data_IF_388630152888
#
_entry.id   IF_388630152888
#
_cell.length_a   1.000
_cell.length_b   1.000
_cell.length_c   1.000
_cell.angle_alpha   90.00
_cell.angle_beta   90.00
_cell.angle_gamma   90.00
#
_symmetry.space_group_name_H-M   'P 1'
#
loop_
_entity.id
_entity.type
_entity.pdbx_description
1 polymer ?
2 branched ?
3 non-polymer ?
4 water ?
#
# COMPACT_ATOMS: atom_id res chain seq x y z
N UNK A 2 -15.11 19.26 -8.44
CA UNK A 2 -13.82 18.76 -8.89
C UNK A 2 -13.01 18.22 -7.73
N UNK A 3 -12.31 17.12 -7.98
CA UNK A 3 -11.52 16.47 -6.94
C UNK A 3 -10.19 17.17 -6.79
N UNK A 4 -9.93 17.83 -5.66
CA UNK A 4 -8.67 18.58 -5.52
C UNK A 4 -7.44 17.68 -5.44
N UNK A 5 -7.60 16.37 -5.33
CA UNK A 5 -6.47 15.46 -5.11
C UNK A 5 -5.99 14.77 -6.38
N UNK A 6 -6.65 14.97 -7.52
CA UNK A 6 -6.20 14.34 -8.75
C UNK A 6 -4.83 14.88 -9.14
N UNK A 7 -3.91 13.97 -9.45
CA UNK A 7 -2.58 14.32 -9.91
C UNK A 7 -2.27 13.50 -11.16
N UNK A 8 -1.51 14.10 -12.08
CA UNK A 8 -1.02 13.39 -13.23
C UNK A 8 -2.05 13.25 -14.32
N UNK A 9 -1.61 12.79 -15.49
CA UNK A 9 -2.51 12.68 -16.64
C UNK A 9 -3.50 11.53 -16.49
N UNK A 10 -4.52 11.55 -17.34
CA UNK A 10 -5.54 10.52 -17.29
C UNK A 10 -4.89 9.16 -17.52
N UNK A 11 -5.22 8.14 -16.73
CA UNK A 11 -4.47 6.89 -16.80
C UNK A 11 -4.95 5.92 -17.87
N UNK A 12 -4.04 5.01 -18.21
CA UNK A 12 -4.30 3.89 -19.08
C UNK A 12 -3.65 2.67 -18.43
N UNK A 13 -3.98 1.49 -18.94
CA UNK A 13 -3.31 0.28 -18.46
C UNK A 13 -1.80 0.43 -18.61
N UNK A 14 -1.36 1.03 -19.72
CA UNK A 14 0.07 1.24 -19.91
C UNK A 14 0.66 2.15 -18.84
N UNK A 15 -0.06 3.22 -18.47
CA UNK A 15 0.52 4.14 -17.49
C UNK A 15 0.63 3.51 -16.10
N UNK A 16 -0.32 2.64 -15.73
CA UNK A 16 -0.23 2.00 -14.42
C UNK A 16 0.74 0.82 -14.42
N UNK A 17 1.06 0.25 -15.58
CA UNK A 17 2.07 -0.80 -15.66
C UNK A 17 3.48 -0.26 -15.77
N UNK A 18 3.63 1.06 -15.95
CA UNK A 18 4.94 1.64 -16.22
C UNK A 18 5.86 1.48 -15.02
N UNK A 19 7.13 1.15 -15.31
CA UNK A 19 8.12 1.02 -14.24
C UNK A 19 8.35 2.36 -13.57
N UNK A 20 8.35 3.44 -14.35
CA UNK A 20 8.46 4.80 -13.87
C UNK A 20 7.23 5.57 -14.34
N UNK A 21 6.53 6.20 -13.40
CA UNK A 21 5.33 6.94 -13.71
C UNK A 21 5.62 8.35 -14.19
N UNK A 22 4.57 9.18 -14.25
CA UNK A 22 4.73 10.51 -14.87
C UNK A 22 5.56 11.49 -14.05
N UNK A 23 5.81 11.24 -12.76
CA UNK A 23 6.49 12.19 -11.89
C UNK A 23 7.95 11.79 -11.70
N UNK A 24 8.86 12.70 -12.02
CA UNK A 24 10.25 12.55 -11.62
C UNK A 24 10.32 12.47 -10.10
N UNK A 25 11.23 11.64 -9.59
CA UNK A 25 11.33 11.43 -8.17
C UNK A 25 12.76 11.67 -7.70
N UNK A 26 12.86 12.08 -6.43
CA UNK A 26 14.12 12.21 -5.71
C UNK A 26 13.96 11.39 -4.44
N UNK A 27 15.04 11.23 -3.69
CA UNK A 27 14.99 10.43 -2.48
C UNK A 27 15.83 11.07 -1.38
N UNK A 28 15.51 10.71 -0.14
CA UNK A 28 16.28 11.12 1.04
C UNK A 28 16.24 9.99 2.04
N UNK A 29 17.31 9.87 2.82
CA UNK A 29 17.45 8.77 3.77
C UNK A 29 17.16 9.22 5.18
N UNK A 30 16.44 8.38 5.92
CA UNK A 30 16.16 8.58 7.34
C UNK A 30 16.99 7.54 8.11
N UNK A 31 17.93 8.01 8.91
CA UNK A 31 18.74 7.11 9.72
C UNK A 31 17.95 6.63 10.93
N UNK A 32 18.48 5.61 11.60
CA UNK A 32 17.86 5.14 12.84
C UNK A 32 17.83 6.24 13.89
N UNK A 33 18.90 7.05 13.96
CA UNK A 33 18.93 8.15 14.91
C UNK A 33 17.81 9.14 14.65
N UNK A 34 17.49 9.39 13.38
CA UNK A 34 16.44 10.32 13.00
C UNK A 34 15.05 9.71 13.07
N UNK A 35 14.95 8.39 13.22
CA UNK A 35 13.69 7.67 13.14
C UNK A 35 13.20 7.34 14.55
N UNK A 36 12.13 7.99 14.98
CA UNK A 36 11.49 7.71 16.26
C UNK A 36 10.44 6.63 16.04
N UNK A 37 10.71 5.43 16.55
CA UNK A 37 9.73 4.36 16.51
C UNK A 37 9.80 3.43 15.32
N UNK A 38 10.85 3.51 14.51
CA UNK A 38 11.05 2.59 13.41
C UNK A 38 12.55 2.55 13.10
N UNK A 39 12.93 1.69 12.16
CA UNK A 39 14.34 1.43 11.94
C UNK A 39 15.00 2.27 10.87
N UNK A 40 14.44 3.42 10.55
CA UNK A 40 14.92 4.22 9.44
C UNK A 40 14.26 3.80 8.15
N UNK A 41 14.66 4.47 7.07
CA UNK A 41 14.11 4.13 5.77
C UNK A 41 14.58 5.10 4.70
N UNK A 42 14.00 4.92 3.52
CA UNK A 42 14.24 5.78 2.38
C UNK A 42 12.91 6.38 1.93
N UNK A 43 12.89 7.70 1.74
CA UNK A 43 11.70 8.40 1.28
C UNK A 43 11.91 8.76 -0.19
N UNK A 44 10.97 8.34 -1.03
CA UNK A 44 10.92 8.72 -2.44
C UNK A 44 9.78 9.72 -2.61
N UNK A 45 10.03 10.79 -3.35
CA UNK A 45 9.02 11.83 -3.46
C UNK A 45 9.07 12.49 -4.83
N UNK A 46 7.93 12.98 -5.33
CA UNK A 46 7.95 13.73 -6.59
C UNK A 46 8.62 15.08 -6.39
N UNK A 47 9.48 15.46 -7.34
CA UNK A 47 10.11 16.76 -7.25
C UNK A 47 9.19 17.89 -7.72
N UNK A 48 8.18 17.57 -8.53
CA UNK A 48 7.24 18.57 -9.04
C UNK A 48 6.21 18.91 -7.98
N UNK A 49 6.22 20.16 -7.52
CA UNK A 49 5.27 20.63 -6.52
C UNK A 49 4.12 21.43 -7.13
N UNK A 50 4.13 21.64 -8.45
CA UNK A 50 3.21 22.58 -9.07
C UNK A 50 1.77 22.09 -9.11
N UNK A 51 1.52 20.80 -8.87
CA UNK A 51 0.17 20.28 -8.81
C UNK A 51 -0.38 20.20 -7.40
N UNK A 52 0.43 20.49 -6.39
CA UNK A 52 0.01 20.45 -5.01
C UNK A 52 0.67 19.32 -4.26
N UNK A 53 0.15 19.07 -3.06
CA UNK A 53 0.71 18.05 -2.19
C UNK A 53 0.20 16.67 -2.59
N UNK A 54 0.86 15.65 -2.04
CA UNK A 54 0.58 14.26 -2.38
C UNK A 54 0.28 13.47 -1.12
N UNK A 55 -0.50 12.40 -1.27
CA UNK A 55 -0.65 11.44 -0.19
C UNK A 55 0.66 10.72 0.10
N UNK A 56 0.72 10.13 1.29
CA UNK A 56 1.93 9.47 1.78
C UNK A 56 1.66 7.99 2.02
N UNK A 57 2.67 7.17 1.76
CA UNK A 57 2.56 5.72 1.87
C UNK A 57 3.79 5.21 2.61
N UNK A 58 3.60 4.32 3.58
CA UNK A 58 4.68 3.64 4.27
C UNK A 58 4.62 2.16 3.94
N UNK A 59 5.79 1.56 3.70
CA UNK A 59 5.89 0.17 3.26
C UNK A 59 6.86 -0.58 4.15
N UNK A 60 6.42 -1.75 4.67
CA UNK A 60 7.25 -2.53 5.57
C UNK A 60 7.66 -3.86 4.97
N UNK A 61 8.89 -4.31 5.20
CA UNK A 61 9.29 -5.67 4.82
C UNK A 61 8.75 -6.67 5.84
N UNK A 62 9.03 -7.94 5.59
CA UNK A 62 8.61 -9.02 6.45
C UNK A 62 9.71 -9.54 7.36
N UNK A 63 9.40 -10.62 8.06
CA UNK A 63 10.31 -11.24 9.02
C UNK A 63 11.63 -11.63 8.35
N UNK A 64 12.73 -11.31 9.03
CA UNK A 64 14.11 -11.54 8.61
C UNK A 64 14.53 -10.71 7.40
N UNK A 65 13.71 -9.77 6.94
CA UNK A 65 13.97 -9.05 5.71
C UNK A 65 14.31 -7.60 5.97
N UNK A 66 15.21 -7.06 5.15
CA UNK A 66 15.50 -5.65 5.18
C UNK A 66 14.66 -4.86 4.19
N UNK A 67 14.82 -3.55 4.28
CA UNK A 67 14.19 -2.63 3.34
C UNK A 67 14.40 -3.05 1.90
N UNK A 68 15.55 -3.64 1.59
CA UNK A 68 15.85 -3.99 0.20
C UNK A 68 14.80 -4.89 -0.41
N UNK A 69 14.11 -5.69 0.41
CA UNK A 69 13.16 -6.66 -0.12
C UNK A 69 11.88 -6.02 -0.64
N UNK A 70 11.64 -4.74 -0.36
CA UNK A 70 10.45 -4.06 -0.87
C UNK A 70 10.83 -2.73 -1.51
N UNK A 71 12.14 -2.47 -1.64
CA UNK A 71 12.60 -1.16 -2.07
C UNK A 71 12.09 -0.78 -3.46
N UNK A 72 11.92 -1.76 -4.36
CA UNK A 72 11.54 -1.44 -5.72
C UNK A 72 10.17 -0.75 -5.78
N UNK A 73 9.32 -0.98 -4.78
CA UNK A 73 8.01 -0.34 -4.76
C UNK A 73 8.11 1.15 -4.52
N UNK A 74 9.19 1.62 -3.88
CA UNK A 74 9.33 3.01 -3.51
C UNK A 74 9.23 3.96 -4.68
N UNK A 75 10.18 3.89 -5.61
CA UNK A 75 10.13 4.80 -6.76
C UNK A 75 9.01 4.48 -7.73
N UNK A 76 8.60 3.21 -7.83
CA UNK A 76 7.55 2.85 -8.78
C UNK A 76 6.21 3.44 -8.38
N UNK A 77 5.93 3.47 -7.07
CA UNK A 77 4.70 4.09 -6.60
C UNK A 77 4.86 5.61 -6.50
N UNK A 78 6.00 6.08 -5.97
CA UNK A 78 6.16 7.52 -5.78
C UNK A 78 6.08 8.27 -7.10
N UNK A 79 6.57 7.68 -8.18
CA UNK A 79 6.53 8.33 -9.49
C UNK A 79 5.12 8.41 -10.06
N UNK A 80 4.13 7.82 -9.42
CA UNK A 80 2.74 8.03 -9.79
C UNK A 80 2.10 9.17 -9.00
N UNK A 81 2.84 9.81 -8.10
CA UNK A 81 2.33 10.93 -7.36
C UNK A 81 2.07 10.62 -5.90
N UNK A 82 3.07 10.09 -5.21
CA UNK A 82 2.97 9.80 -3.78
C UNK A 82 4.33 10.01 -3.14
N UNK A 83 4.32 10.37 -1.86
CA UNK A 83 5.52 10.35 -1.04
C UNK A 83 5.55 9.00 -0.34
N UNK A 84 6.58 8.20 -0.60
CA UNK A 84 6.62 6.81 -0.16
C UNK A 84 7.88 6.58 0.67
N UNK A 85 7.70 6.04 1.87
CA UNK A 85 8.83 5.66 2.71
C UNK A 85 8.86 4.13 2.81
N UNK A 86 9.97 3.54 2.35
CA UNK A 86 10.25 2.13 2.57
C UNK A 86 11.11 2.03 3.83
N UNK A 87 10.64 1.26 4.81
CA UNK A 87 11.27 1.24 6.12
C UNK A 87 12.12 0.00 6.33
N UNK A 88 13.10 0.13 7.22
CA UNK A 88 13.61 -0.99 8.00
C UNK A 88 12.88 -0.99 9.33
N UNK A 89 12.69 -2.18 9.89
CA UNK A 89 12.16 -2.30 11.24
C UNK A 89 13.29 -2.22 12.25
N UNK A 90 12.92 -2.01 13.51
CA UNK A 90 13.91 -1.84 14.56
C UNK A 90 14.81 -3.08 14.67
N UNK A 91 14.21 -4.27 14.62
CA UNK A 91 14.95 -5.48 14.33
C UNK A 91 14.17 -6.28 13.29
N UNK A 92 14.89 -7.18 12.60
CA UNK A 92 14.26 -8.01 11.58
C UNK A 92 13.39 -9.11 12.19
N UNK A 93 13.38 -9.27 13.50
CA UNK A 93 12.53 -10.25 14.15
C UNK A 93 11.30 -9.63 14.81
N UNK A 94 10.99 -8.38 14.49
CA UNK A 94 9.79 -7.75 15.04
C UNK A 94 8.54 -8.45 14.50
N UNK A 95 7.52 -8.55 15.34
CA UNK A 95 6.30 -9.27 15.02
C UNK A 95 5.30 -8.34 14.34
N UNK A 96 4.18 -8.88 13.84
CA UNK A 96 3.30 -8.06 12.98
C UNK A 96 2.74 -6.79 13.62
N UNK A 97 2.22 -6.87 14.84
CA UNK A 97 1.65 -5.66 15.44
C UNK A 97 2.72 -4.61 15.65
N UNK A 98 3.91 -5.02 16.06
CA UNK A 98 5.03 -4.08 16.16
C UNK A 98 5.31 -3.42 14.82
N UNK A 99 5.27 -4.20 13.74
CA UNK A 99 5.49 -3.62 12.41
C UNK A 99 4.39 -2.61 12.08
N UNK A 100 3.16 -2.86 12.54
CA UNK A 100 2.11 -1.87 12.36
C UNK A 100 2.41 -0.58 13.09
N UNK A 101 2.92 -0.67 14.32
CA UNK A 101 3.27 0.54 15.05
C UNK A 101 4.41 1.27 14.36
N UNK A 102 5.35 0.53 13.77
CA UNK A 102 6.47 1.16 13.08
C UNK A 102 6.04 1.81 11.77
N UNK A 103 5.08 1.21 11.07
CA UNK A 103 4.51 1.85 9.89
C UNK A 103 3.87 3.17 10.26
N UNK A 104 3.08 3.18 11.34
CA UNK A 104 2.47 4.42 11.81
C UNK A 104 3.52 5.43 12.21
N UNK A 105 4.57 4.99 12.89
CA UNK A 105 5.64 5.90 13.29
C UNK A 105 6.34 6.47 12.07
N UNK A 106 6.50 5.68 11.02
CA UNK A 106 7.13 6.18 9.81
C UNK A 106 6.26 7.24 9.13
N UNK A 107 4.96 7.01 9.08
CA UNK A 107 4.06 8.04 8.54
C UNK A 107 4.13 9.31 9.38
N UNK A 108 4.13 9.16 10.70
CA UNK A 108 4.20 10.34 11.57
C UNK A 108 5.51 11.08 11.36
N UNK A 109 6.60 10.37 11.07
CA UNK A 109 7.87 11.01 10.80
C UNK A 109 7.76 11.96 9.63
N UNK A 110 7.04 11.57 8.58
CA UNK A 110 6.95 12.39 7.38
C UNK A 110 6.38 13.78 7.70
N UNK A 111 5.52 13.87 8.71
CA UNK A 111 4.86 15.13 9.02
C UNK A 111 5.84 16.23 9.42
N UNK A 112 7.03 15.86 9.93
CA UNK A 112 8.01 16.86 10.32
C UNK A 112 9.37 16.64 9.65
N UNK A 113 9.46 15.71 8.71
CA UNK A 113 10.69 15.52 7.97
C UNK A 113 10.98 16.77 7.14
N UNK A 114 12.21 17.28 7.25
CA UNK A 114 12.49 18.58 6.65
C UNK A 114 12.39 18.55 5.12
N UNK A 115 12.56 17.39 4.51
CA UNK A 115 12.59 17.33 3.05
C UNK A 115 11.19 17.21 2.47
N UNK A 116 10.27 16.51 3.14
CA UNK A 116 8.98 16.18 2.54
C UNK A 116 7.78 16.70 3.33
N UNK A 117 7.98 17.35 4.48
CA UNK A 117 6.84 17.75 5.30
C UNK A 117 5.88 18.66 4.54
N UNK A 118 6.40 19.49 3.64
CA UNK A 118 5.57 20.41 2.87
C UNK A 118 5.13 19.84 1.54
N UNK A 119 5.48 18.58 1.25
CA UNK A 119 5.05 17.90 0.05
C UNK A 119 3.91 16.92 0.29
N UNK A 120 3.67 16.54 1.55
CA UNK A 120 2.61 15.58 1.87
C UNK A 120 1.33 16.32 2.23
N UNK A 121 0.21 15.64 2.01
CA UNK A 121 -1.03 15.98 2.69
C UNK A 121 -1.09 15.10 3.93
N UNK A 122 -0.89 15.65 5.13
CA UNK A 122 -0.78 14.79 6.32
C UNK A 122 -2.04 14.03 6.66
N UNK A 123 -3.17 14.35 6.03
CA UNK A 123 -4.41 13.65 6.32
C UNK A 123 -4.80 12.62 5.26
N UNK A 124 -3.89 12.30 4.35
CA UNK A 124 -4.14 11.27 3.32
C UNK A 124 -2.94 10.33 3.29
N UNK A 125 -3.03 9.25 4.06
CA UNK A 125 -1.90 8.34 4.26
C UNK A 125 -2.35 6.90 4.11
N UNK A 126 -1.39 6.04 3.76
CA UNK A 126 -1.67 4.63 3.50
C UNK A 126 -0.50 3.78 4.01
N UNK A 127 -0.80 2.50 4.21
CA UNK A 127 0.19 1.54 4.66
C UNK A 127 0.18 0.33 3.74
N UNK A 128 1.38 -0.23 3.53
CA UNK A 128 1.55 -1.46 2.77
C UNK A 128 2.66 -2.28 3.45
N UNK A 129 2.70 -3.57 3.14
CA UNK A 129 3.79 -4.38 3.63
C UNK A 129 3.74 -5.79 3.08
N UNK A 130 4.89 -6.45 3.13
CA UNK A 130 5.01 -7.83 2.69
C UNK A 130 5.11 -8.75 3.89
N UNK A 131 4.38 -9.86 3.84
CA UNK A 131 4.46 -10.94 4.84
C UNK A 131 4.09 -10.35 6.20
N UNK A 132 4.92 -10.50 7.23
CA UNK A 132 4.56 -9.92 8.52
C UNK A 132 4.41 -8.41 8.43
N UNK A 133 5.06 -7.77 7.45
CA UNK A 133 4.83 -6.36 7.21
C UNK A 133 3.43 -6.08 6.69
N UNK A 134 2.86 -7.03 5.95
CA UNK A 134 1.46 -6.91 5.55
C UNK A 134 0.51 -7.12 6.71
N UNK A 135 0.82 -8.08 7.57
CA UNK A 135 0.13 -8.14 8.86
C UNK A 135 0.23 -6.83 9.60
N UNK A 136 1.39 -6.18 9.52
CA UNK A 136 1.54 -4.87 10.15
C UNK A 136 0.65 -3.82 9.53
N UNK A 137 0.50 -3.85 8.20
CA UNK A 137 -0.38 -2.90 7.53
C UNK A 137 -1.81 -3.03 8.02
N UNK A 138 -2.31 -4.26 8.12
CA UNK A 138 -3.65 -4.47 8.67
C UNK A 138 -3.73 -3.99 10.12
N UNK A 139 -2.70 -4.28 10.92
CA UNK A 139 -2.70 -3.85 12.31
C UNK A 139 -2.74 -2.33 12.41
N UNK A 140 -1.97 -1.64 11.58
CA UNK A 140 -1.95 -0.19 11.62
C UNK A 140 -3.32 0.38 11.26
N UNK A 141 -3.99 -0.22 10.26
CA UNK A 141 -5.32 0.24 9.89
C UNK A 141 -6.33 -0.01 11.00
N UNK A 142 -6.26 -1.18 11.64
CA UNK A 142 -7.19 -1.46 12.74
C UNK A 142 -6.99 -0.46 13.88
N UNK A 143 -5.77 0.04 14.06
CA UNK A 143 -5.42 0.96 15.12
C UNK A 143 -5.54 2.42 14.71
N UNK A 144 -5.98 2.69 13.47
CA UNK A 144 -6.04 4.08 12.99
C UNK A 144 -7.02 4.11 11.82
N UNK A 145 -8.30 4.37 12.14
CA UNK A 145 -9.34 4.39 11.12
C UNK A 145 -9.22 5.57 10.17
N UNK A 146 -8.32 6.51 10.44
CA UNK A 146 -8.12 7.64 9.54
C UNK A 146 -7.25 7.29 8.33
N UNK A 147 -6.57 6.14 8.34
CA UNK A 147 -5.76 5.76 7.20
C UNK A 147 -6.66 5.54 5.98
N UNK A 148 -6.19 5.99 4.82
CA UNK A 148 -7.01 6.00 3.62
C UNK A 148 -6.91 4.73 2.79
N UNK A 149 -5.86 3.93 2.97
CA UNK A 149 -5.74 2.68 2.25
C UNK A 149 -4.75 1.78 2.96
N UNK A 150 -4.91 0.46 2.78
CA UNK A 150 -4.02 -0.53 3.32
C UNK A 150 -3.87 -1.65 2.29
N UNK A 151 -2.62 -2.10 2.09
CA UNK A 151 -2.35 -3.13 1.08
C UNK A 151 -1.39 -4.17 1.64
N UNK A 152 -1.90 -5.24 2.23
CA UNK A 152 -1.04 -6.36 2.63
C UNK A 152 -0.70 -7.26 1.45
N UNK A 153 0.59 -7.49 1.25
CA UNK A 153 1.10 -8.32 0.17
C UNK A 153 1.60 -9.63 0.79
N UNK A 154 0.94 -10.74 0.45
CA UNK A 154 1.21 -12.03 1.08
C UNK A 154 1.30 -11.89 2.59
N UNK A 155 0.31 -11.20 3.16
CA UNK A 155 0.36 -10.87 4.57
C UNK A 155 0.35 -12.09 5.46
N UNK A 156 1.02 -11.95 6.61
CA UNK A 156 1.15 -12.98 7.62
C UNK A 156 0.77 -12.36 8.95
N UNK A 157 -0.18 -12.97 9.65
CA UNK A 157 -0.55 -12.52 10.98
C UNK A 157 -1.26 -13.67 11.69
N UNK A 158 -1.09 -13.73 13.01
CA UNK A 158 -1.85 -14.67 13.82
C UNK A 158 -3.29 -14.20 14.00
N UNK A 159 -3.51 -12.88 13.94
CA UNK A 159 -4.86 -12.33 14.03
C UNK A 159 -5.54 -12.47 12.68
N UNK A 160 -6.65 -13.22 12.65
CA UNK A 160 -7.38 -13.46 11.41
C UNK A 160 -8.60 -12.57 11.25
N UNK A 161 -9.07 -11.96 12.33
CA UNK A 161 -10.33 -11.21 12.35
C UNK A 161 -10.02 -9.72 12.22
N UNK A 162 -10.40 -9.13 11.08
CA UNK A 162 -10.15 -7.72 10.79
C UNK A 162 -11.46 -6.94 10.64
N UNK A 163 -12.49 -7.35 11.39
CA UNK A 163 -13.80 -6.74 11.25
C UNK A 163 -13.82 -5.29 11.70
N UNK A 164 -12.83 -4.83 12.46
CA UNK A 164 -12.82 -3.45 12.92
C UNK A 164 -12.14 -2.49 11.95
N UNK A 165 -11.59 -3.00 10.85
CA UNK A 165 -10.90 -2.14 9.89
C UNK A 165 -11.92 -1.33 9.11
N UNK A 166 -11.70 -0.02 9.04
CA UNK A 166 -12.56 0.89 8.27
C UNK A 166 -11.80 1.55 7.12
N UNK A 167 -10.61 1.04 6.76
CA UNK A 167 -9.73 1.56 5.72
C UNK A 167 -9.83 0.71 4.48
N UNK A 168 -10.09 1.30 3.30
CA UNK A 168 -10.12 0.50 2.07
C UNK A 168 -8.87 -0.36 1.89
N UNK A 169 -9.07 -1.66 1.72
CA UNK A 169 -7.99 -2.62 1.78
C UNK A 169 -7.98 -3.53 0.57
N UNK A 170 -6.82 -3.61 -0.08
CA UNK A 170 -6.55 -4.56 -1.15
C UNK A 170 -5.65 -5.66 -0.59
N UNK A 171 -6.16 -6.88 -0.56
CA UNK A 171 -5.42 -8.04 -0.07
C UNK A 171 -4.85 -8.77 -1.27
N UNK A 172 -3.53 -8.87 -1.36
CA UNK A 172 -2.87 -9.55 -2.46
C UNK A 172 -2.28 -10.86 -1.94
N UNK A 173 -2.81 -11.98 -2.42
CA UNK A 173 -2.28 -13.28 -2.07
C UNK A 173 -1.46 -13.88 -3.19
N UNK A 174 -0.65 -14.88 -2.86
CA UNK A 174 0.12 -15.64 -3.83
C UNK A 174 -0.42 -17.07 -3.82
N UNK A 175 -0.85 -17.56 -4.97
CA UNK A 175 -1.59 -18.82 -5.02
C UNK A 175 -0.84 -19.95 -4.32
N UNK A 176 0.45 -20.10 -4.61
CA UNK A 176 1.24 -21.23 -4.13
C UNK A 176 2.11 -20.89 -2.93
N UNK A 177 1.74 -19.87 -2.16
CA UNK A 177 2.50 -19.44 -1.01
C UNK A 177 2.47 -20.53 0.06
N UNK A 178 3.65 -20.98 0.50
CA UNK A 178 3.77 -21.94 1.59
C UNK A 178 4.12 -21.29 2.92
N UNK A 179 4.48 -20.00 2.92
CA UNK A 179 4.89 -19.31 4.14
C UNK A 179 3.72 -18.59 4.78
N UNK A 180 2.94 -17.87 3.96
CA UNK A 180 1.69 -17.25 4.39
C UNK A 180 0.59 -17.75 3.47
N UNK A 181 0.22 -19.03 3.59
CA UNK A 181 -0.76 -19.61 2.65
C UNK A 181 -2.05 -18.80 2.65
N UNK A 182 -2.62 -18.62 1.46
CA UNK A 182 -3.79 -17.75 1.36
C UNK A 182 -4.96 -18.31 2.17
N UNK A 183 -5.08 -19.63 2.28
CA UNK A 183 -6.27 -20.18 2.93
C UNK A 183 -6.36 -19.79 4.40
N UNK A 184 -5.22 -19.62 5.07
CA UNK A 184 -5.24 -19.26 6.49
C UNK A 184 -4.75 -17.83 6.76
N UNK A 185 -4.22 -17.13 5.76
CA UNK A 185 -3.79 -15.75 5.92
C UNK A 185 -4.63 -14.89 4.98
N UNK A 186 -4.13 -14.58 3.78
CA UNK A 186 -4.75 -13.56 2.93
C UNK A 186 -6.27 -13.71 2.79
N UNK A 187 -6.73 -14.90 2.38
CA UNK A 187 -8.16 -15.08 2.15
C UNK A 187 -8.95 -14.90 3.44
N UNK A 188 -8.44 -15.44 4.55
CA UNK A 188 -9.10 -15.26 5.84
C UNK A 188 -9.19 -13.77 6.20
N UNK A 189 -8.14 -13.00 5.91
CA UNK A 189 -8.19 -11.57 6.18
C UNK A 189 -9.31 -10.92 5.37
N UNK A 190 -9.34 -11.20 4.06
CA UNK A 190 -10.38 -10.64 3.22
C UNK A 190 -11.77 -10.99 3.74
N UNK A 191 -11.95 -12.25 4.14
CA UNK A 191 -13.28 -12.70 4.56
C UNK A 191 -13.77 -11.97 5.80
N UNK A 192 -12.87 -11.58 6.69
CA UNK A 192 -13.28 -10.96 7.95
C UNK A 192 -13.32 -9.44 7.88
N UNK A 193 -12.76 -8.81 6.84
CA UNK A 193 -12.98 -7.39 6.66
C UNK A 193 -14.48 -7.14 6.49
N UNK A 194 -14.99 -6.01 7.00
CA UNK A 194 -16.44 -5.77 6.92
C UNK A 194 -16.94 -5.76 5.48
N UNK A 195 -18.19 -6.21 5.32
CA UNK A 195 -18.75 -6.28 3.97
C UNK A 195 -19.03 -4.90 3.40
N UNK A 196 -19.24 -3.89 4.26
CA UNK A 196 -19.50 -2.55 3.78
C UNK A 196 -18.23 -1.78 3.47
N UNK A 197 -17.08 -2.42 3.59
CA UNK A 197 -15.81 -1.79 3.26
C UNK A 197 -15.57 -1.88 1.76
N UNK A 198 -14.93 -0.84 1.23
CA UNK A 198 -14.32 -0.94 -0.10
C UNK A 198 -13.10 -1.83 0.03
N UNK A 199 -13.15 -3.00 -0.61
CA UNK A 199 -12.09 -3.98 -0.42
C UNK A 199 -12.02 -4.87 -1.64
N UNK A 200 -10.87 -5.53 -1.81
CA UNK A 200 -10.68 -6.48 -2.90
C UNK A 200 -9.65 -7.50 -2.47
N UNK A 201 -9.74 -8.68 -3.07
CA UNK A 201 -8.77 -9.75 -2.89
C UNK A 201 -8.28 -10.17 -4.27
N UNK A 202 -6.96 -10.16 -4.45
CA UNK A 202 -6.32 -10.49 -5.73
C UNK A 202 -5.33 -11.60 -5.46
N UNK A 203 -5.57 -12.78 -6.03
CA UNK A 203 -4.65 -13.90 -5.92
C UNK A 203 -3.79 -13.96 -7.16
N UNK A 204 -2.47 -14.03 -6.97
CA UNK A 204 -1.51 -14.06 -8.07
C UNK A 204 -1.26 -15.51 -8.48
N UNK A 205 -1.61 -15.81 -9.73
CA UNK A 205 -1.52 -17.17 -10.25
C UNK A 205 -0.09 -17.70 -10.18
N UNK A 206 0.05 -18.91 -9.63
CA UNK A 206 1.31 -19.61 -9.62
C UNK A 206 2.39 -19.00 -8.76
N UNK A 207 2.09 -17.97 -8.00
CA UNK A 207 3.10 -17.19 -7.33
C UNK A 207 3.47 -17.80 -5.99
N UNK A 208 4.74 -17.63 -5.62
CA UNK A 208 5.25 -18.02 -4.32
C UNK A 208 5.32 -16.80 -3.42
N UNK A 209 5.73 -17.03 -2.17
CA UNK A 209 5.78 -15.97 -1.18
C UNK A 209 6.69 -14.82 -1.61
N UNK A 210 7.71 -15.10 -2.40
CA UNK A 210 8.71 -14.09 -2.74
C UNK A 210 8.31 -13.22 -3.92
N UNK A 211 7.08 -13.34 -4.40
CA UNK A 211 6.69 -12.59 -5.60
C UNK A 211 6.84 -11.10 -5.38
N UNK A 212 6.68 -10.63 -4.15
CA UNK A 212 6.76 -9.19 -3.88
C UNK A 212 8.18 -8.67 -3.71
N UNK A 213 9.20 -9.54 -3.71
CA UNK A 213 10.54 -9.11 -3.38
C UNK A 213 11.37 -8.72 -4.59
N UNK A 214 10.85 -8.89 -5.79
CA UNK A 214 11.41 -8.35 -7.01
C UNK A 214 10.24 -7.78 -7.81
N UNK A 215 10.52 -6.90 -8.77
CA UNK A 215 9.43 -6.23 -9.50
C UNK A 215 8.40 -7.22 -10.04
N UNK A 216 7.14 -6.94 -9.75
CA UNK A 216 6.00 -7.69 -10.26
C UNK A 216 4.99 -6.68 -10.78
N UNK A 217 4.76 -6.68 -12.09
CA UNK A 217 3.94 -5.64 -12.69
C UNK A 217 2.51 -5.67 -12.17
N UNK A 218 1.95 -6.86 -11.96
CA UNK A 218 0.57 -6.95 -11.49
C UNK A 218 0.43 -6.32 -10.10
N UNK A 219 1.37 -6.64 -9.20
CA UNK A 219 1.36 -6.05 -7.87
C UNK A 219 1.47 -4.53 -7.94
N UNK A 220 2.37 -4.03 -8.78
CA UNK A 220 2.58 -2.59 -8.87
C UNK A 220 1.36 -1.90 -9.45
N UNK A 221 0.82 -2.42 -10.56
CA UNK A 221 -0.24 -1.70 -11.27
C UNK A 221 -1.49 -1.57 -10.41
N UNK A 222 -1.85 -2.63 -9.66
CA UNK A 222 -3.07 -2.58 -8.85
C UNK A 222 -2.84 -1.92 -7.50
N UNK A 223 -1.63 -1.96 -6.96
CA UNK A 223 -1.32 -1.12 -5.81
C UNK A 223 -1.46 0.36 -6.18
N UNK A 224 -0.94 0.73 -7.34
CA UNK A 224 -1.05 2.11 -7.82
C UNK A 224 -2.52 2.49 -7.99
N UNK A 225 -3.30 1.64 -8.66
CA UNK A 225 -4.71 1.95 -8.87
C UNK A 225 -5.45 2.05 -7.55
N UNK A 226 -5.11 1.19 -6.59
CA UNK A 226 -5.78 1.23 -5.30
C UNK A 226 -5.43 2.51 -4.54
N UNK A 227 -4.14 2.85 -4.48
CA UNK A 227 -3.74 4.07 -3.79
C UNK A 227 -4.36 5.29 -4.44
N UNK A 228 -4.37 5.34 -5.78
CA UNK A 228 -5.01 6.45 -6.47
C UNK A 228 -6.50 6.53 -6.12
N UNK A 229 -7.19 5.40 -6.19
CA UNK A 229 -8.64 5.41 -5.99
C UNK A 229 -9.00 5.86 -4.57
N UNK A 230 -8.19 5.50 -3.59
CA UNK A 230 -8.58 5.72 -2.19
C UNK A 230 -7.79 6.77 -1.46
N UNK A 231 -6.46 6.86 -1.66
CA UNK A 231 -5.71 7.96 -1.06
C UNK A 231 -6.06 9.28 -1.75
N UNK A 232 -6.24 9.26 -3.07
CA UNK A 232 -6.59 10.46 -3.81
C UNK A 232 -8.08 10.55 -4.14
N UNK A 233 -8.87 9.54 -3.78
CA UNK A 233 -10.29 9.51 -4.16
C UNK A 233 -10.47 9.71 -5.66
N UNK A 234 -9.52 9.18 -6.43
CA UNK A 234 -9.42 9.48 -7.85
C UNK A 234 -10.26 8.46 -8.62
N UNK A 235 -11.45 8.89 -9.04
CA UNK A 235 -12.37 7.99 -9.73
C UNK A 235 -11.86 7.55 -11.09
N UNK A 236 -10.88 8.28 -11.65
CA UNK A 236 -10.29 7.87 -12.92
C UNK A 236 -9.64 6.49 -12.84
N UNK A 237 -9.33 6.02 -11.64
CA UNK A 237 -8.64 4.74 -11.48
C UNK A 237 -9.58 3.59 -11.14
N UNK A 238 -10.86 3.85 -10.92
CA UNK A 238 -11.77 2.76 -10.63
C UNK A 238 -11.93 1.83 -11.83
N UNK A 239 -11.73 2.36 -13.05
CA UNK A 239 -11.90 1.55 -14.25
C UNK A 239 -10.99 0.33 -14.26
N UNK A 240 -9.87 0.39 -13.55
CA UNK A 240 -8.93 -0.73 -13.54
C UNK A 240 -9.28 -1.78 -12.50
N UNK A 241 -10.08 -1.41 -11.49
CA UNK A 241 -10.42 -2.29 -10.39
C UNK A 241 -11.81 -2.89 -10.53
N UNK A 242 -12.69 -2.24 -11.29
CA UNK A 242 -14.07 -2.64 -11.46
C UNK A 242 -14.42 -2.48 -12.94
N UNK A 243 -14.86 -3.53 -13.64
CA UNK A 243 -15.04 -4.92 -13.17
C UNK A 243 -13.70 -5.61 -12.93
N UNK A 244 -13.76 -6.89 -12.59
CA UNK A 244 -12.58 -7.62 -12.22
C UNK A 244 -11.51 -7.51 -13.31
N UNK A 245 -10.25 -7.29 -12.93
CA UNK A 245 -9.17 -7.25 -13.92
C UNK A 245 -9.06 -8.54 -14.71
N UNK A 246 -8.56 -8.41 -15.94
CA UNK A 246 -8.44 -9.52 -16.88
C UNK A 246 -7.04 -10.11 -16.96
N UNK A 247 -6.12 -9.68 -16.11
CA UNK A 247 -4.73 -10.09 -16.23
C UNK A 247 -4.59 -11.60 -16.03
N UNK A 248 -3.76 -12.24 -16.87
CA UNK A 248 -3.48 -13.65 -16.67
C UNK A 248 -2.87 -13.90 -15.30
N UNK A 249 -2.07 -12.95 -14.80
CA UNK A 249 -1.37 -13.14 -13.55
C UNK A 249 -2.29 -13.22 -12.35
N UNK A 250 -3.58 -12.94 -12.51
CA UNK A 250 -4.55 -13.01 -11.43
C UNK A 250 -5.39 -14.25 -11.64
N UNK A 251 -5.32 -15.19 -10.68
CA UNK A 251 -6.10 -16.41 -10.75
C UNK A 251 -7.45 -16.30 -10.03
N UNK A 252 -7.62 -15.33 -9.12
CA UNK A 252 -8.90 -15.10 -8.48
C UNK A 252 -8.99 -13.63 -8.10
N UNK A 253 -10.19 -13.06 -8.24
CA UNK A 253 -10.44 -11.68 -7.83
C UNK A 253 -11.82 -11.62 -7.19
N UNK A 254 -11.87 -11.06 -5.99
CA UNK A 254 -13.11 -10.77 -5.29
C UNK A 254 -13.08 -9.31 -4.89
N UNK A 255 -14.25 -8.67 -4.85
CA UNK A 255 -14.26 -7.28 -4.45
C UNK A 255 -15.68 -6.85 -4.09
N UNK A 256 -15.77 -5.66 -3.49
CA UNK A 256 -17.05 -5.00 -3.25
C UNK A 256 -17.30 -3.89 -4.28
N UNK A 257 -16.80 -4.08 -5.51
CA UNK A 257 -17.13 -3.17 -6.61
C UNK A 257 -18.65 -3.07 -6.77
N UNK A 258 -19.17 -1.90 -7.17
CA UNK A 258 -18.47 -0.62 -7.40
C UNK A 258 -18.19 0.02 -6.04
N UNK A 259 -17.11 0.76 -5.91
CA UNK A 259 -16.74 1.28 -4.61
C UNK A 259 -17.53 2.54 -4.28
N UNK A 260 -17.65 2.81 -2.97
CA UNK A 260 -18.49 3.90 -2.51
C UNK A 260 -17.93 5.23 -2.98
N UNK A 261 -18.81 6.09 -3.50
CA UNK A 261 -18.44 7.45 -3.90
C UNK A 261 -19.31 8.43 -3.11
N UNK A 262 -18.72 9.03 -2.07
CA UNK A 262 -19.43 9.98 -1.24
C UNK A 262 -19.39 11.36 -1.89
N UNK A 263 -20.54 12.05 -1.89
CA UNK A 263 -20.64 13.28 -2.63
C UNK A 263 -21.69 14.20 -2.03
N UNK A 264 -21.53 15.49 -2.29
CA UNK A 264 -22.42 16.53 -1.79
C UNK A 264 -23.36 17.06 -2.87
N UNK A 265 -23.44 16.39 -4.01
CA UNK A 265 -24.34 16.81 -5.09
C UNK A 265 -25.77 16.85 -4.57
X LIG B 1 -2.07 1.02 18.78
X LIG B 1 -1.17 -0.15 19.20
X LIG B 1 -0.77 0.01 20.66
X LIG B 1 -0.14 1.38 20.87
X LIG B 1 -1.01 2.49 20.29
X LIG B 1 -0.33 3.84 20.33
X LIG B 1 -1.25 -2.46 18.37
X LIG B 1 -2.05 -3.70 18.32
X LIG B 1 -1.81 -1.43 19.02
X LIG B 1 0.11 -1.03 21.00
X LIG B 1 -0.02 1.54 22.26
X LIG B 1 -1.34 2.20 18.94
X LIG B 1 0.95 3.73 19.73
X LIG B 1 -0.13 -2.43 17.88
X LIG B 1 -0.39 -0.13 18.62
X LIG B 1 -1.57 -0.03 21.21
X LIG B 1 0.71 1.37 20.40
X LIG B 1 -1.83 2.54 20.81
X LIG B 1 -0.28 4.14 21.25
X LIG B 1 -0.89 4.48 19.86
X LIG B 1 -2.17 -3.97 17.39
X LIG B 1 -2.92 -3.54 18.72
X LIG B 1 -1.60 -4.40 18.80
X LIG B 1 -2.60 -1.53 19.36
X LIG B 1 0.32 -0.95 21.81
X LIG B 1 0.84 3.52 18.92
X LIG B 2 1.34 1.66 22.66
X LIG B 2 1.33 2.23 24.08
X LIG B 2 2.73 2.29 24.66
X LIG B 2 3.36 0.91 24.59
X LIG B 2 3.33 0.43 23.13
X LIG B 2 3.92 -0.95 22.93
X LIG B 2 -0.56 3.75 24.48
X LIG B 2 -1.01 5.17 24.41
X LIG B 2 0.70 3.53 24.06
X LIG B 2 2.61 2.75 25.98
X LIG B 2 4.67 1.03 25.08
X LIG B 2 2.00 0.40 22.66
X LIG B 2 2.95 -1.79 22.36
X LIG B 2 -1.30 2.89 24.92
X LIG B 2 0.80 1.64 24.64
X LIG B 2 3.28 2.90 24.14
X LIG B 2 2.84 0.30 25.12
X LIG B 2 3.85 1.06 22.61
X LIG B 2 4.23 -1.28 23.78
X LIG B 2 4.71 -0.87 22.37
X LIG B 2 -1.81 5.23 23.86
X LIG B 2 -0.31 5.71 24.03
X LIG B 2 -1.21 5.48 25.31
X LIG B 2 1.16 4.20 23.78
X LIG B 2 3.39 2.78 26.32
X LIG B 2 4.90 0.29 25.42
X LIG B 2 2.77 -1.51 21.57
X LIG C 1 4.15 -7.35 19.12
X LIG C 1 5.60 -7.19 19.48
X LIG C 1 3.37 -6.21 19.68
X LIG C 1 4.02 -7.38 17.63
X LIG C 1 3.63 -8.64 19.68
X LIG D 1 13.83 21.79 -2.07
X LIG D 1 14.31 23.20 -1.94
X LIG D 1 13.87 21.14 -0.72
X LIG D 1 12.42 21.79 -2.57
X LIG D 1 14.67 21.04 -3.04
#
# INVERSE_FOLDING_TARGET
MANPYERGPDPTESSIEAVRGPFAVAQTTVSRLQADGFGGGTIYYPTDTSQGTFGAVAISPGFTAGQESIAWLGPRIASQGFVVITIDTITRLDQPDSRGRQLQAALDHLRTNSVVRNRIDPNRMAVMGHSMGGGGALSAAANNTSLEAAIPLQGWHTRKNWSSVRTPTLVVGAELDTIAPVSSHSEAFYNSLPSDLDKAYMELRGASHTVSNTPDTTTAKYSIAWLKRFVDKDLRYEQFLCPAPDDFAISEYRSTCPFHHHHHH
NAG C1 C2 C3 C4 C5 C6 C7 C8 N2 O3 O4 O5 O6 O7 H2 H3 H4 H5 H61 H62 H81 H82 H83 HN2 HO3 HO6
NAG C1 C2 C3 C4 C5 C6 C7 C8 N2 O3 O4 O5 O6 O7 H2 H3 H4 H5 H61 H62 H81 H82 H83 HN2 HO3 HO4 HO6
SO4 S O1 O2 O3 O4
SO4 S O1 O2 O3 O4
#
